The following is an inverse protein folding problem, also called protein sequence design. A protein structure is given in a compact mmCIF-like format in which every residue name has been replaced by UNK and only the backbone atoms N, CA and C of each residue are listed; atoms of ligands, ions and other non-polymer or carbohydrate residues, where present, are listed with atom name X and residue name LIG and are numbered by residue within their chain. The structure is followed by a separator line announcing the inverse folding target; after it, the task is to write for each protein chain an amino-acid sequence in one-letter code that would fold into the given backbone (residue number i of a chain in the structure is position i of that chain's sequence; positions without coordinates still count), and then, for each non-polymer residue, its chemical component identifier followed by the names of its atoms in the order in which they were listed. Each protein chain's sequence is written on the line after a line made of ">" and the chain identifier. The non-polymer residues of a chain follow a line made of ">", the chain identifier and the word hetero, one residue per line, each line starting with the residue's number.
data_IF_473043865135
#
_entry.id   IF_473043865135
#
_cell.length_a   1.000
_cell.length_b   1.000
_cell.length_c   1.000
_cell.angle_alpha   90.00
_cell.angle_beta   90.00
_cell.angle_gamma   90.00
#
_symmetry.space_group_name_H-M   'P 1'
#
loop_
_entity.id
_entity.type
_entity.pdbx_description
1 polymer ?
#
# COMPACT_ATOMS: atom_id res chain seq x y z
N UNK A 1 22.32 5.75 9.11
CA UNK A 1 20.80 5.30 9.66
C UNK A 1 20.11 4.93 8.27
N UNK A 2 19.86 3.39 7.87
CA UNK A 2 18.91 3.12 7.04
C UNK A 2 17.83 3.80 6.57
N UNK A 3 17.42 4.46 5.51
CA UNK A 3 16.57 4.71 5.05
C UNK A 3 15.70 3.89 4.69
N UNK A 4 14.34 3.41 4.83
CA UNK A 4 13.25 2.42 4.20
C UNK A 4 13.12 2.54 3.25
N UNK A 5 12.72 3.66 2.66
CA UNK A 5 12.30 4.13 1.26
C UNK A 5 13.57 4.75 0.46
N UNK A 6 13.61 4.04 -0.96
CA UNK A 6 14.88 4.78 -1.18
C UNK A 6 14.11 5.46 -2.71
N UNK A 7 13.63 5.14 -3.35
CA UNK A 7 12.92 5.61 -4.46
C UNK A 7 11.83 6.05 -4.14
N UNK A 8 11.44 6.99 -5.64
CA UNK A 8 10.20 8.18 -5.79
C UNK A 8 8.83 7.06 -5.99
N UNK A 9 8.66 6.00 -6.33
CA UNK A 9 7.58 5.45 -6.73
C UNK A 9 7.40 4.08 -5.48
N UNK A 10 6.54 4.16 -4.47
CA UNK A 10 6.03 3.16 -3.34
C UNK A 10 4.82 2.83 -3.41
N UNK A 11 4.32 1.24 -3.84
CA UNK A 11 3.20 0.87 -3.17
C UNK A 11 3.46 -0.20 -1.72
N UNK A 12 2.17 0.22 -1.33
CA UNK A 12 1.76 -1.08 -0.39
C UNK A 12 0.78 -1.58 -0.61
N UNK A 13 0.71 -2.94 -0.82
CA UNK A 13 0.17 -4.22 -0.87
C UNK A 13 -0.56 -5.08 0.45
N UNK A 14 -1.16 -5.66 0.70
CA UNK A 14 -1.88 -6.65 1.27
C UNK A 14 -3.28 -6.73 1.44
N UNK A 15 -3.85 -7.53 2.82
CA UNK A 15 -5.27 -7.77 2.56
C UNK A 15 -5.38 -6.50 3.30
N UNK A 16 -7.31 -6.72 3.47
CA UNK A 16 -7.98 -5.77 3.70
C UNK A 16 -8.04 -6.03 5.67
N UNK A 17 -7.37 -4.55 6.29
CA UNK A 17 -7.65 -5.05 8.01
C UNK A 17 -6.11 -4.88 8.05
N UNK A 18 -4.89 -5.08 7.25
CA UNK A 18 -3.43 -4.99 7.30
C UNK A 18 -3.17 -3.73 7.91
N UNK A 19 -3.98 -2.82 7.97
CA UNK A 19 -3.13 -1.16 8.45
C UNK A 19 -2.83 -0.56 7.45
N UNK A 20 -2.68 -0.92 5.63
CA UNK A 20 -1.60 0.00 4.65
C UNK A 20 -2.52 1.17 4.72
N UNK A 21 -4.11 1.60 4.68
CA UNK A 21 -4.31 2.87 4.66
C UNK A 21 -3.93 3.79 6.15
N UNK A 22 -4.22 3.07 7.21
CA UNK A 22 -3.67 3.71 8.81
C UNK A 22 -2.01 4.22 8.30
N UNK A 23 -1.15 3.28 7.71
CA UNK A 23 0.18 3.99 7.93
C UNK A 23 0.60 4.69 7.07
N UNK A 24 -0.28 5.01 6.02
CA UNK A 24 0.16 5.89 4.80
C UNK A 24 -0.58 6.84 5.29
N UNK A 25 -1.78 7.29 5.83
CA UNK A 25 -2.50 8.50 6.59
C UNK A 25 -1.34 8.91 7.48
N UNK A 26 -0.55 7.87 8.17
CA UNK A 26 0.19 8.49 9.05
C UNK A 26 1.28 8.88 8.77
N UNK A 27 2.22 8.34 7.79
CA UNK A 27 3.57 8.82 7.29
C UNK A 27 2.82 10.54 6.26
N UNK A 28 1.86 10.36 5.90
CA UNK A 28 0.66 11.43 5.01
C UNK A 28 0.79 12.82 6.14
N UNK A 29 0.29 12.15 6.98
CA UNK A 29 0.35 13.58 7.89
C UNK A 29 1.36 14.04 8.85
N UNK A 30 2.46 12.91 9.32
CA UNK A 30 4.05 13.25 9.66
C UNK A 30 4.57 14.10 8.63
N UNK A 31 4.41 13.72 7.16
CA UNK A 31 5.53 14.39 5.91
C UNK A 31 4.66 15.75 6.00
N UNK A 32 3.06 15.93 6.19
CA UNK A 32 2.82 17.39 5.85
C UNK A 32 2.10 17.70 4.30
N UNK A 33 1.86 15.91 3.55
CA UNK A 33 1.52 15.59 2.34
C UNK A 33 -0.14 15.67 2.18
N UNK A 34 -0.51 16.42 1.57
CA UNK A 34 -2.18 16.18 1.09
C UNK A 34 -2.51 14.84 0.60
N UNK A 35 -3.94 14.24 1.38
CA UNK A 35 -3.97 13.02 0.99
C UNK A 35 -5.40 13.23 -0.42
N UNK A 36 -5.59 12.78 -1.32
CA UNK A 36 -6.53 12.89 -2.26
C UNK A 36 -7.31 11.18 -2.15
N UNK A 37 -8.42 11.27 -1.15
CA UNK A 37 -9.92 10.86 -1.29
C UNK A 37 -10.91 10.81 -1.66
N UNK A 38 -11.87 9.78 -1.86
CA UNK A 38 -13.17 9.87 -2.12
C UNK A 38 -13.58 9.57 -0.97
N UNK A 39 -14.97 10.20 -0.76
CA UNK A 39 -15.69 10.30 -0.19
C UNK A 39 -15.73 8.88 1.82
N UNK A 40 -15.70 9.32 2.70
CA UNK A 40 -14.71 8.12 3.44
C UNK A 40 -16.46 7.29 3.94
N UNK A 41 -15.90 6.02 3.68
CA UNK A 41 -17.13 5.24 3.82
C UNK A 41 -17.81 5.02 5.28
N UNK A 42 -18.91 4.97 5.55
CA UNK A 42 -19.02 4.88 7.28
C UNK A 42 -18.10 3.43 7.85
N UNK A 43 -17.49 3.82 9.09
CA UNK A 43 -16.62 2.45 9.50
C UNK A 43 -17.33 2.23 10.79
N UNK A 44 -17.22 0.39 11.19
CA UNK A 44 -18.20 0.25 12.03
C UNK A 44 -17.52 0.12 13.28
N UNK A 45 -16.32 0.34 13.17
CA UNK A 45 -15.45 1.07 14.25
C UNK A 45 -14.99 1.86 14.35
N UNK A 46 -14.69 2.73 15.08
CA UNK A 46 -13.68 3.99 14.91
C UNK A 46 -12.53 3.45 16.33
N UNK A 47 -11.43 3.32 15.49
CA UNK A 47 -10.28 3.62 16.53
C UNK A 47 -9.76 4.75 16.97
N UNK A 48 -10.11 4.99 18.64
CA UNK A 48 -9.56 6.50 18.72
C UNK A 48 -7.79 6.95 18.54
N UNK A 49 -6.96 5.81 18.24
CA UNK A 49 -5.52 5.81 18.11
C UNK A 49 -5.23 5.64 16.85
N UNK A 50 -6.52 5.67 15.92
CA UNK A 50 -6.08 5.57 14.12
C UNK A 50 -5.10 6.75 13.89
N UNK A 51 -5.48 7.75 14.31
CA UNK A 51 -5.21 9.21 13.94
C UNK A 51 -4.01 9.41 14.41
N UNK A 52 -3.37 8.64 15.58
CA UNK A 52 -2.06 9.06 16.19
C UNK A 52 -0.68 8.58 15.98
N UNK A 53 -1.29 7.31 14.74
CA UNK A 53 0.05 6.78 14.44
C UNK A 53 1.46 8.07 14.34
N UNK A 54 0.49 8.48 13.75
CA UNK A 54 2.07 9.90 12.98
C UNK A 54 2.96 10.68 13.86
N UNK A 55 2.42 10.67 15.28
CA UNK A 55 2.65 11.06 16.33
C UNK A 55 4.53 10.13 16.77
N UNK A 56 4.45 8.80 16.53
CA UNK A 56 4.95 8.31 16.85
C UNK A 56 6.41 7.26 15.92
N UNK A 57 6.20 8.15 14.43
CA UNK A 57 6.87 8.21 13.21
C UNK A 57 8.69 9.56 13.20
N UNK A 58 8.96 8.42 13.32
CA UNK A 58 10.04 9.96 13.05
C UNK A 58 10.53 9.55 11.98
N UNK A 59 10.69 10.68 10.83
CA UNK A 59 10.90 10.72 9.69
C UNK A 59 12.26 12.17 9.65
N UNK A 60 13.29 11.23 8.73
CA UNK A 60 14.17 12.25 8.30
C UNK A 60 14.04 12.00 6.40
N UNK A 61 14.53 13.26 6.02
CA UNK A 61 14.30 13.08 4.79
C UNK A 61 16.05 13.32 3.89
N UNK A 62 16.41 12.01 3.29
CA UNK A 62 17.77 11.55 2.37
C UNK A 62 18.54 13.16 2.09
N UNK A 63 17.38 14.15 1.53
CA UNK A 63 17.58 15.04 0.76
C UNK A 63 16.49 16.82 1.08
N UNK A 64 16.51 17.38 0.44
CA UNK A 64 15.09 18.69 0.85
C UNK A 64 13.60 17.72 0.61
N UNK A 65 13.02 18.21 1.16
CA UNK A 65 11.77 17.75 1.71
C UNK A 65 11.11 18.11 0.41
N UNK A 66 10.31 17.01 -0.64
CA UNK A 66 9.37 16.66 -1.40
C UNK A 66 8.25 16.96 -1.71
N UNK A 67 7.56 18.12 -2.61
CA UNK A 67 6.05 18.25 -2.62
C UNK A 67 5.81 16.05 -3.42
N UNK A 68 5.13 15.59 -2.52
CA UNK A 68 4.43 14.41 -2.83
C UNK A 68 2.92 14.35 -2.73
N UNK A 69 2.19 13.63 -3.19
CA UNK A 69 1.01 13.08 -2.92
C UNK A 69 0.75 11.44 -2.48
N UNK A 70 -0.48 11.02 -1.65
CA UNK A 70 -0.39 10.20 -1.92
C UNK A 70 -1.95 9.66 -2.79
N UNK A 71 -1.59 8.19 -3.74
CA UNK A 71 -3.18 7.84 -4.37
C UNK A 71 -3.46 6.35 -3.69
N UNK A 72 -4.73 6.25 -3.48
CA UNK A 72 -5.20 4.47 -3.17
C UNK A 72 -5.69 4.25 -4.65
N UNK A 73 -5.31 2.63 -4.06
CA UNK A 73 -6.18 2.45 -5.86
C UNK A 73 -6.40 0.65 -5.35
N UNK A 74 -7.26 0.30 -6.11
CA UNK A 74 -7.74 -1.50 -6.18
C UNK A 74 -7.25 -1.64 -7.56
N UNK A 75 -6.69 -0.86 -8.48
CA UNK A 75 -6.14 -1.66 -9.55
C UNK A 75 -4.72 -2.39 -9.43
N UNK A 76 -4.51 -3.86 -9.45
CA UNK A 76 -3.66 -4.84 -9.25
C UNK A 76 -2.38 -4.45 -11.14
N UNK A 77 -3.50 -3.37 -11.90
CA UNK A 77 -1.91 -2.99 -13.13
C UNK A 77 -0.72 -1.68 -12.46
N UNK A 78 -0.96 -1.26 -11.60
CA UNK A 78 -0.26 -0.48 -11.06
C UNK A 78 1.04 -1.03 -10.30
N UNK A 79 0.92 -2.38 -9.87
CA UNK A 79 1.64 -2.72 -9.04
C UNK A 79 2.99 -3.29 -10.19
N UNK A 80 2.61 -3.02 -11.51
CA UNK A 80 3.51 -3.19 -12.78
C UNK A 80 4.75 -2.37 -13.21
N UNK A 81 4.11 -1.07 -12.27
CA UNK A 81 4.53 0.48 -12.51
C UNK A 81 6.35 0.36 -12.86
N UNK A 82 6.84 0.99 -13.34
CA UNK A 82 8.48 0.67 -13.42
C UNK A 82 9.10 1.33 -12.61
N UNK A 83 10.10 0.94 -11.68
CA UNK A 83 11.21 1.05 -10.77
C UNK A 83 10.39 1.44 -9.56
N UNK A 84 9.05 0.80 -9.32
CA UNK A 84 8.65 0.94 -8.16
C UNK A 84 8.86 -0.05 -7.29
N UNK A 85 9.35 0.26 -5.63
CA UNK A 85 9.60 -0.72 -4.66
C UNK A 85 7.90 -1.19 -4.04
N UNK A 86 7.95 -2.40 -4.17
CA UNK A 86 6.63 -2.70 -3.88
C UNK A 86 7.10 -3.33 -1.91
N UNK A 87 6.20 -3.03 -1.06
CA UNK A 87 6.00 -3.69 -0.13
C UNK A 87 4.42 -4.23 0.91
N UNK A 88 5.04 -5.66 1.34
CA UNK A 88 3.74 -6.32 2.02
C UNK A 88 3.53 -5.77 3.25
N UNK A 89 2.01 -5.61 3.41
CA UNK A 89 1.54 -5.61 4.85
C UNK A 89 1.42 -6.82 5.68
N UNK A 90 1.45 -7.76 4.63
CA UNK A 90 0.50 -9.10 4.88
C UNK A 90 1.18 -9.95 6.05
N UNK A 91 2.39 -9.37 6.34
CA UNK A 91 3.42 -10.17 7.37
C UNK A 91 3.83 -8.90 8.21
N UNK A 92 4.38 -9.20 9.40
CA UNK A 92 5.28 -9.10 10.60
C UNK A 92 6.91 -9.03 10.33
N UNK A 93 7.54 -8.50 10.09
CA UNK A 93 7.72 -6.81 10.01
C UNK A 93 7.52 -7.20 8.40
N UNK A 94 7.09 -5.51 8.22
CA UNK A 94 7.07 -5.33 6.90
C UNK A 94 8.20 -5.32 6.15
N UNK A 95 8.27 -6.05 4.52
CA UNK A 95 9.07 -6.36 3.62
C UNK A 95 9.07 -5.76 2.26
N UNK A 96 10.36 -5.56 1.98
CA UNK A 96 9.95 -5.26 0.18
C UNK A 96 9.91 -6.21 -0.17
N UNK A 97 9.07 -6.75 -1.32
CA UNK A 97 8.22 -8.00 -2.43
C UNK A 97 8.98 -7.71 -3.69
N UNK A 98 9.08 -8.75 -4.69
CA UNK A 98 9.04 -8.69 -6.24
C UNK A 98 7.32 -8.62 -6.21
N UNK A 99 7.17 -8.07 -7.85
CA UNK A 99 6.16 -7.93 -8.15
C UNK A 99 5.35 -9.28 -8.45
N UNK A 100 6.58 -10.00 -8.99
CA UNK A 100 6.22 -12.02 -9.31
C UNK A 100 6.01 -12.48 -7.66
N UNK A 101 6.44 -12.29 -6.68
CA UNK A 101 6.33 -12.49 -5.60
C UNK A 101 4.64 -12.42 -4.85
N UNK A 102 4.05 -12.27 -5.05
CA UNK A 102 2.59 -11.19 -4.78
C UNK A 102 1.54 -12.22 -5.48
N UNK A 103 0.66 -12.38 -4.43
CA UNK A 103 -0.29 -13.22 -4.71
C UNK A 103 -0.97 -12.92 -5.48
N UNK A 104 -1.18 -11.90 -6.11
CA UNK A 104 -2.10 -11.20 -7.05
C UNK A 104 -1.61 -12.22 -8.13
N UNK A 105 -0.39 -12.15 -8.54
CA UNK A 105 0.16 -12.42 -9.55
C UNK A 105 -0.18 -14.18 -9.75
N UNK A 106 -0.20 -14.51 -9.10
CA UNK A 106 -1.16 -16.00 -8.53
C UNK A 106 -2.36 -16.07 -9.04
N UNK A 107 -3.18 -15.60 -8.07
CA UNK A 107 -5.15 -15.58 -8.71
C UNK A 107 -4.92 -14.90 -10.33
N UNK A 108 -4.02 -13.79 -10.47
CA UNK A 108 -4.76 -13.45 -11.98
C UNK A 108 -4.34 -14.75 -13.40
N UNK A 109 -3.03 -14.85 -12.99
CA UNK A 109 -2.16 -16.31 -13.80
C UNK A 109 -3.20 -17.00 -13.36
N UNK A 110 -3.78 -17.63 -12.43
CA UNK A 110 -4.56 -18.92 -12.10
C UNK A 110 -6.15 -19.15 -12.82
N UNK A 111 -6.68 -17.46 -12.57
CA UNK A 111 -7.73 -17.31 -13.32
C UNK A 111 -7.48 -17.11 -15.02
N UNK A 112 -6.49 -16.16 -15.03
CA UNK A 112 -6.86 -16.62 -16.88
C UNK A 112 -6.20 -17.72 -17.59
N UNK A 113 -5.54 -18.41 -16.86
CA UNK A 113 -5.29 -20.23 -17.52
C UNK A 113 -5.85 -21.49 -17.09
N UNK A 114 -7.23 -20.71 -16.19
CA UNK A 114 -7.91 -21.89 -15.53
C UNK A 114 -9.46 -20.92 -15.72
N UNK A 115 -9.69 -20.17 -16.87
CA UNK A 115 -10.96 -19.79 -16.73
C UNK A 115 -12.28 -20.05 -16.44
N UNK A 116 -12.70 -21.71 -17.17
CA UNK A 116 -13.45 -22.49 -17.46
C UNK A 116 -13.70 -23.05 -15.93
N UNK A 117 -12.33 -23.03 -15.39
CA UNK A 117 -12.82 -23.87 -13.80
C UNK A 117 -13.55 -22.71 -12.71
N UNK A 118 -12.94 -21.30 -13.20
CA UNK A 118 -13.87 -20.27 -12.30
C UNK A 118 -15.11 -19.19 -12.86
N UNK A 119 -15.47 -19.83 -14.47
CA UNK A 119 -17.07 -19.40 -14.77
C UNK A 119 -18.36 -20.48 -14.69
N UNK A 120 -17.88 -21.57 -13.86
CA UNK A 120 -18.82 -22.71 -13.92
C UNK A 120 -20.06 -22.67 -15.31
N UNK A 121 -18.83 -22.44 -16.23
CA UNK A 121 -19.48 -23.45 -17.69
C UNK A 121 -19.81 -24.57 -17.20
N UNK A 122 -21.11 -25.84 -17.53
CA UNK A 122 -20.64 -26.69 -17.18
C UNK A 122 -20.41 -28.27 -17.87
#
# INVERSE_FOLDING_TARGET
>A
MSGIFKTGNIFFIGENGTGKSTFLQAIARACGIHIWKDEERPRYRYNRFEDKLHLFLAIDWADNKVPGAFFASHSPILLTYPDADLYSFDRSPIRKVRYEDTGYLRVYKDFLNNRELYLGEP
#
